data_IF_199790597822
#
_entry.id   IF_199790597822
#
_cell.length_a   1.000
_cell.length_b   1.000
_cell.length_c   1.000
_cell.angle_alpha   90.00
_cell.angle_beta   90.00
_cell.angle_gamma   90.00
#
_symmetry.space_group_name_H-M   'P 1'
#
loop_
_entity.id
_entity.type
_entity.pdbx_description
1 polymer ?
#
# COMPACT_ATOMS: atom_id res chain seq x y z
N UNK A 1 -2.80 -21.33 -3.62
CA UNK A 1 -2.27 -21.30 -2.70
C UNK A 1 -2.06 -19.86 -3.08
N UNK A 2 -2.40 -18.35 -2.85
CA UNK A 2 -2.01 -17.25 -2.72
C UNK A 2 -1.65 -17.10 -1.59
N UNK A 3 -0.08 -16.47 -0.87
CA UNK A 3 -0.25 -15.69 -0.22
C UNK A 3 0.02 -14.61 -0.26
N UNK A 4 -0.82 -13.65 0.02
CA UNK A 4 -0.29 -11.99 0.59
C UNK A 4 -0.27 -12.09 2.23
N UNK A 5 0.46 -12.09 2.99
CA UNK A 5 1.31 -11.81 4.28
C UNK A 5 0.79 -10.36 3.81
N UNK A 6 0.96 -9.66 4.53
CA UNK A 6 1.16 -8.15 5.11
C UNK A 6 2.80 -8.62 5.10
N UNK A 7 3.48 -8.39 4.23
CA UNK A 7 4.81 -9.02 4.77
C UNK A 7 5.43 -8.48 6.15
N UNK A 8 6.17 -9.78 6.47
CA UNK A 8 6.70 -9.37 7.58
C UNK A 8 7.58 -8.64 7.48
N UNK A 9 8.33 -7.89 6.34
CA UNK A 9 8.90 -6.49 6.07
C UNK A 9 8.11 -5.37 6.81
N UNK A 10 6.52 -5.38 7.25
CA UNK A 10 6.05 -3.89 7.76
C UNK A 10 6.94 -3.83 9.20
N UNK A 11 7.40 -4.80 10.13
CA UNK A 11 7.80 -5.00 10.83
C UNK A 11 9.29 -4.16 10.98
N UNK A 12 9.99 -4.00 9.49
CA UNK A 12 11.33 -4.03 9.58
C UNK A 12 11.62 -4.81 9.64
N UNK A 13 13.75 -4.70 9.04
CA UNK A 13 13.69 -5.98 8.92
C UNK A 13 14.49 -6.07 10.65
N UNK A 14 14.82 -5.14 11.66
CA UNK A 14 14.82 -5.75 13.00
C UNK A 14 14.22 -6.70 13.74
N UNK A 15 12.86 -6.59 12.85
CA UNK A 15 11.88 -7.59 14.09
C UNK A 15 11.61 -9.34 13.57
N UNK A 16 12.30 -9.97 14.01
CA UNK A 16 12.49 -11.40 13.52
C UNK A 16 11.20 -12.13 14.07
N UNK A 17 10.35 -11.69 15.04
CA UNK A 17 9.44 -12.18 15.46
C UNK A 17 8.72 -13.23 14.26
N UNK A 18 8.37 -14.78 14.83
CA UNK A 18 7.12 -15.43 13.37
C UNK A 18 6.39 -15.06 14.45
N UNK A 19 5.26 -14.34 13.68
CA UNK A 19 4.17 -13.86 13.98
C UNK A 19 2.81 -15.32 14.58
N UNK A 20 2.28 -15.34 15.35
CA UNK A 20 1.35 -16.60 15.80
C UNK A 20 0.16 -16.01 14.84
N UNK A 21 -0.10 -14.70 14.80
CA UNK A 21 -1.20 -14.59 13.79
C UNK A 21 -1.24 -13.15 12.70
N UNK A 22 -1.34 -13.76 11.63
CA UNK A 22 -1.29 -11.82 10.72
C UNK A 22 -2.31 -11.85 9.93
N UNK A 23 -2.87 -10.80 10.62
CA UNK A 23 -4.07 -10.07 9.66
C UNK A 23 -3.83 -9.10 9.15
N UNK A 24 -4.36 -9.04 7.55
CA UNK A 24 -4.03 -7.67 6.72
C UNK A 24 -5.19 -7.14 6.49
N UNK A 25 -5.27 -5.71 6.00
CA UNK A 25 -6.18 -4.64 6.19
C UNK A 25 -7.22 -4.90 5.14
N UNK A 26 -6.95 -5.45 3.79
CA UNK A 26 -8.04 -5.98 3.00
C UNK A 26 -8.88 -7.36 3.41
N UNK A 27 -8.26 -8.16 4.18
CA UNK A 27 -8.80 -9.31 4.77
C UNK A 27 -9.72 -9.23 6.36
N UNK A 28 -9.17 -7.83 6.88
CA UNK A 28 -10.38 -7.77 8.07
C UNK A 28 -11.25 -6.79 7.55
N UNK A 29 -11.29 -6.23 6.27
CA UNK A 29 -11.96 -5.75 5.65
C UNK A 29 -13.53 -6.28 5.23
N UNK A 30 -12.94 -7.36 5.01
CA UNK A 30 -13.74 -8.35 4.15
C UNK A 30 -14.96 -9.11 5.20
N UNK A 31 -14.09 -9.29 7.22
CA UNK A 31 -14.46 -10.09 7.63
C UNK A 31 -15.59 -9.21 8.63
N UNK A 32 -15.18 -8.09 8.53
CA UNK A 32 -15.86 -7.02 9.28
C UNK A 32 -16.95 -6.44 8.53
N UNK A 33 -16.88 -5.95 7.28
CA UNK A 33 -17.69 -6.06 6.23
C UNK A 33 -18.88 -6.71 5.62
N UNK A 34 -18.44 -7.63 5.78
CA UNK A 34 -19.15 -8.71 5.15
C UNK A 34 -20.86 -9.17 5.66
N UNK A 35 -21.33 -9.05 4.87
CA UNK A 35 -22.83 -9.21 4.07
C UNK A 35 -23.50 -7.80 4.20
N UNK A 36 -22.39 -6.72 3.85
CA UNK A 36 -22.75 -5.28 3.89
C UNK A 36 -22.07 -4.51 2.91
N UNK A 37 -20.73 -5.53 2.70
CA UNK A 37 -19.84 -4.49 1.41
C UNK A 37 -18.90 -5.40 0.90
N UNK A 38 -18.74 -5.02 -0.68
CA UNK A 38 -18.30 -6.05 -1.75
C UNK A 38 -16.77 -5.55 -1.18
N UNK A 39 -15.39 -6.45 -1.25
CA UNK A 39 -14.52 -5.97 -0.88
C UNK A 39 -13.55 -6.38 -1.76
N UNK A 40 -13.02 -6.07 -3.28
CA UNK A 40 -12.32 -6.40 -4.05
C UNK A 40 -10.60 -6.07 -3.73
N UNK A 41 -9.41 -7.27 -3.87
CA UNK A 41 -8.55 -6.29 -3.80
C UNK A 41 -7.71 -6.53 -4.94
N UNK A 42 -6.60 -5.56 -5.32
CA UNK A 42 -5.44 -5.62 -6.47
C UNK A 42 -4.45 -5.63 -5.46
N UNK A 43 -2.95 -6.03 -6.02
CA UNK A 43 -1.99 -6.35 -5.39
C UNK A 43 -1.38 -4.80 -5.94
N UNK A 44 -1.45 -4.14 -6.29
CA UNK A 44 -1.16 -3.07 -6.80
C UNK A 44 0.65 -3.34 -7.38
N UNK A 45 1.23 -2.59 -6.74
CA UNK A 45 2.88 -2.14 -7.35
C UNK A 45 3.90 -2.69 -6.56
N UNK A 46 4.97 -3.41 -6.49
CA UNK A 46 5.89 -3.08 -6.13
C UNK A 46 6.12 -2.66 -4.49
N UNK A 47 6.27 -3.04 -3.08
CA UNK A 47 6.56 -2.31 -2.35
C UNK A 47 8.14 -2.11 -1.90
N UNK A 48 9.24 -3.25 -2.20
CA UNK A 48 10.54 -3.19 -2.04
C UNK A 48 11.30 -2.86 -3.08
N UNK A 49 12.02 -1.81 -3.11
CA UNK A 49 12.99 -1.79 -3.76
C UNK A 49 13.80 -2.88 -4.24
N UNK A 50 13.89 -3.91 -3.90
CA UNK A 50 14.38 -4.94 -3.71
C UNK A 50 13.56 -6.24 -5.17
N UNK A 51 12.83 -5.88 -4.81
CA UNK A 51 11.42 -6.94 -5.74
C UNK A 51 11.57 -6.11 -7.11
N UNK A 52 12.91 -7.28 -8.00
CA UNK A 52 12.82 -6.74 -9.58
C UNK A 52 11.49 -7.05 -10.40
N UNK A 53 10.92 -5.97 -10.67
CA UNK A 53 10.25 -6.10 -11.51
C UNK A 53 10.33 -4.99 -13.00
N UNK A 54 10.25 -5.26 -14.32
CA UNK A 54 10.01 -5.03 -15.14
C UNK A 54 9.21 -3.35 -15.67
N UNK A 55 9.32 -2.68 -16.29
CA UNK A 55 8.34 -1.69 -16.40
C UNK A 55 6.95 -1.92 -16.97
N UNK A 56 7.20 -3.25 -17.89
CA UNK A 56 5.62 -3.72 -18.54
C UNK A 56 4.59 -4.51 -17.31
N UNK A 57 5.55 -4.90 -16.28
CA UNK A 57 5.12 -6.10 -15.12
C UNK A 57 4.39 -4.83 -14.20
N UNK A 58 4.91 -3.87 -14.30
CA UNK A 58 4.51 -2.49 -13.36
C UNK A 58 3.02 -1.82 -14.18
N UNK A 59 3.59 -1.38 -15.07
CA UNK A 59 2.27 -0.94 -16.00
C UNK A 59 0.61 -1.73 -15.82
N UNK A 60 1.38 -3.33 -15.96
CA UNK A 60 -0.28 -4.44 -16.06
C UNK A 60 -0.44 -4.19 -14.54
N UNK A 61 0.30 -4.14 -13.63
CA UNK A 61 -0.02 -4.30 -12.37
C UNK A 61 -0.70 -2.53 -11.77
N UNK A 62 -0.14 -1.29 -12.44
CA UNK A 62 -0.98 -0.19 -12.24
C UNK A 62 -2.29 -0.04 -12.81
N UNK A 63 -2.38 -0.64 -14.25
CA UNK A 63 -3.63 -0.67 -14.91
C UNK A 63 -4.21 -2.11 -14.11
N UNK A 64 -4.32 -2.83 -13.75
CA UNK A 64 -5.35 -4.16 -13.01
C UNK A 64 -5.98 -3.05 -11.52
N UNK A 65 -5.03 -2.37 -10.58
CA UNK A 65 -5.32 -1.48 -9.83
C UNK A 65 -6.13 -0.33 -10.05
N UNK A 66 -5.86 0.33 -11.24
CA UNK A 66 -6.97 1.22 -11.62
C UNK A 66 -8.18 0.89 -12.42
N UNK A 67 -8.36 -0.52 -12.78
CA UNK A 67 -9.48 -1.05 -12.83
C UNK A 67 -9.74 -1.17 -12.30
N UNK A 68 -9.82 -2.07 -11.04
CA UNK A 68 -10.30 -2.33 -9.60
C UNK A 68 -10.97 -1.01 -9.31
N UNK A 69 -10.20 -0.03 -9.13
CA UNK A 69 -10.47 1.28 -8.31
C UNK A 69 -11.40 1.59 -9.25
N UNK A 70 -11.67 1.32 -10.24
CA UNK A 70 -12.91 1.97 -11.34
C UNK A 70 -14.00 1.39 -11.41
N UNK A 71 -14.03 0.12 -10.91
CA UNK A 71 -15.05 -0.42 -9.93
C UNK A 71 -16.03 -0.65 -8.47
N UNK A 72 -14.91 0.06 -8.24
CA UNK A 72 -15.35 0.43 -6.55
C UNK A 72 -16.07 1.65 -6.54
N UNK A 73 -16.70 1.82 -5.27
CA UNK A 73 -17.33 2.90 -4.96
C UNK A 73 -16.14 4.20 -4.27
N UNK A 74 -15.41 3.58 -3.55
CA UNK A 74 -14.13 4.16 -2.61
C UNK A 74 -13.05 3.08 -2.50
N UNK A 75 -12.42 3.80 -2.70
CA UNK A 75 -10.30 3.34 -2.77
C UNK A 75 -10.08 3.28 -1.54
N UNK A 76 -9.21 1.87 -1.01
CA UNK A 76 -8.66 2.31 0.30
C UNK A 76 -7.22 1.89 -0.43
N UNK A 77 -6.45 2.92 -0.51
CA UNK A 77 -4.99 2.50 -0.89
C UNK A 77 -3.87 2.50 -0.19
N UNK A 78 -3.50 1.42 0.37
CA UNK A 78 -2.01 1.01 1.40
C UNK A 78 -0.74 1.54 0.77
N UNK A 79 -0.41 2.31 0.90
CA UNK A 79 1.29 2.92 0.59
C UNK A 79 2.19 2.16 1.41
N UNK A 80 3.29 2.75 0.85
CA UNK A 80 4.34 2.30 2.33
C UNK A 80 6.09 2.86 1.29
N UNK A 81 6.75 3.16 2.43
CA UNK A 81 8.46 3.63 1.66
C UNK A 81 9.69 2.93 2.49
N UNK A 82 10.67 3.13 1.89
CA UNK A 82 11.57 2.44 2.55
C UNK A 82 11.69 2.70 4.29
N UNK A 83 11.97 1.37 4.68
CA UNK A 83 12.17 1.55 6.18
C UNK A 83 13.13 1.69 6.61
N UNK A 84 13.71 2.43 7.71
CA UNK A 84 14.65 2.51 8.53
C UNK A 84 15.35 1.00 9.22
N UNK A 85 16.55 0.25 8.93
CA UNK A 85 16.87 -0.65 9.18
C UNK A 85 17.72 -0.10 10.77
N UNK A 86 18.44 -1.56 11.56
CA UNK A 86 19.56 -1.10 12.44
C UNK A 86 21.00 -0.77 11.61
N UNK A 87 21.36 -0.11 12.12
CA UNK A 87 22.59 0.52 11.30
C UNK A 87 22.46 1.24 10.16
N UNK A 88 21.05 1.72 9.63
CA UNK A 88 20.98 2.39 8.16
C UNK A 88 19.76 2.72 8.00
N UNK A 89 19.69 4.81 8.31
CA UNK A 89 18.99 5.30 7.86
C UNK A 89 18.51 5.33 6.61
N UNK A 90 17.31 5.75 6.39
CA UNK A 90 16.50 6.00 5.01
C UNK A 90 17.49 7.13 4.36
N UNK A 91 17.76 7.18 3.00
CA UNK A 91 18.17 7.82 2.15
C UNK A 91 17.04 8.96 1.71
N UNK A 92 15.54 8.87 1.62
CA UNK A 92 14.71 9.12 1.33
C UNK A 92 13.32 8.91 2.39
N UNK A 93 12.69 10.22 2.75
CA UNK A 93 11.63 10.14 3.26
C UNK A 93 10.07 10.60 1.95
N UNK A 94 10.61 9.34 0.61
CA UNK A 94 9.72 9.81 -0.09
C UNK A 94 9.14 8.30 -0.59
N UNK A 95 8.09 8.11 -1.21
CA UNK A 95 7.12 7.24 -1.66
C UNK A 95 7.89 6.93 -2.75
N UNK A 96 8.12 5.57 -2.97
CA UNK A 96 8.84 4.81 -3.66
C UNK A 96 7.97 5.14 -5.46
N UNK A 97 8.48 5.39 -6.90
CA UNK A 97 7.89 6.51 -8.04
C UNK A 97 6.54 4.98 -8.20
N UNK A 98 6.97 3.94 -8.11
CA UNK A 98 5.96 3.48 -8.46
C UNK A 98 4.91 3.13 -8.24
N UNK A 99 4.55 3.54 -6.35
CA UNK A 99 3.25 3.64 -5.75
C UNK A 99 2.63 5.30 -6.17
N UNK A 100 3.88 6.17 -6.33
CA UNK A 100 3.21 7.86 -6.42
C UNK A 100 2.88 7.52 -8.13
N UNK A 101 2.95 6.79 -8.56
CA UNK A 101 2.48 6.46 -10.17
C UNK A 101 1.07 6.02 -10.36
N UNK A 102 0.84 4.93 -9.40
CA UNK A 102 -0.52 4.16 -8.77
C UNK A 102 -1.31 5.13 -8.33
N UNK A 103 -1.22 5.76 -7.52
CA UNK A 103 -1.68 6.45 -6.35
C UNK A 103 -2.54 7.50 -7.51
N UNK A 104 -1.42 8.32 -8.32
CA UNK A 104 -1.79 9.66 -9.57
C UNK A 104 -3.03 9.19 -10.13
N UNK A 105 -2.42 7.80 -10.89
CA UNK A 105 -3.58 6.93 -11.71
C UNK A 105 -4.98 6.55 -10.91
N UNK A 106 -5.14 6.48 -10.37
CA UNK A 106 -5.99 6.02 -9.10
C UNK A 106 -6.77 7.11 -8.80
N UNK A 107 -6.31 8.55 -8.44
CA UNK A 107 -6.94 9.58 -8.15
C UNK A 107 -7.33 10.43 -9.56
N UNK A 108 -7.02 10.09 -10.81
CA UNK A 108 -7.75 10.55 -12.27
C UNK A 108 -8.98 10.02 -12.09
N UNK A 109 -9.51 9.05 -11.21
CA UNK A 109 -10.88 8.33 -11.53
C UNK A 109 -11.74 9.13 -10.58
N UNK A 110 -11.52 10.16 -10.14
CA UNK A 110 -12.50 10.98 -9.01
C UNK A 110 -13.05 10.25 -8.39
N UNK A 111 -12.58 9.41 -7.58
CA UNK A 111 -13.19 8.52 -6.52
C UNK A 111 -12.56 8.50 -5.15
N UNK A 112 -13.50 8.85 -4.16
CA UNK A 112 -13.41 9.31 -2.61
C UNK A 112 -11.84 8.02 -2.30
N UNK A 113 -10.73 8.64 -1.87
CA UNK A 113 -9.72 7.71 -1.80
C UNK A 113 -9.20 7.88 -0.19
N UNK A 114 -9.00 6.79 0.73
CA UNK A 114 -8.37 6.90 1.83
C UNK A 114 -7.50 6.18 1.55
N UNK A 115 -6.36 6.99 1.49
CA UNK A 115 -5.12 6.58 1.83
C UNK A 115 -4.31 6.08 3.13
N UNK A 116 -3.49 4.72 2.86
CA UNK A 116 -2.94 3.93 4.16
C UNK A 116 -1.58 4.32 3.87
N UNK A 117 -0.83 4.96 5.19
CA UNK A 117 0.21 5.24 4.86
C UNK A 117 0.95 4.34 6.08
N UNK A 118 2.01 2.67 5.61
CA UNK A 118 2.52 1.57 6.36
C UNK A 118 4.16 2.14 6.64
N UNK A 119 4.45 2.43 7.70
CA UNK A 119 5.76 3.14 7.75
C UNK A 119 6.24 3.15 9.21
N UNK A 120 7.36 3.63 9.50
CA UNK A 120 8.42 3.59 10.94
C UNK A 120 8.63 4.97 11.08
N UNK A 121 8.08 6.02 10.32
CA UNK A 121 8.84 7.38 10.46
C UNK A 121 7.89 8.30 9.47
N UNK A 122 8.13 10.02 9.64
CA UNK A 122 7.79 10.88 8.87
C UNK A 122 7.89 10.24 7.38
N UNK A 123 6.10 10.64 6.18
CA UNK A 123 6.87 10.94 4.75
C UNK A 123 6.64 12.29 4.38
N UNK A 124 7.09 12.52 3.33
CA UNK A 124 6.71 13.39 2.45
C UNK A 124 5.33 13.62 2.07
N UNK A 125 4.80 14.57 1.83
CA UNK A 125 3.75 14.60 1.51
C UNK A 125 3.71 15.57 0.13
N UNK A 126 3.49 14.15 -0.60
CA UNK A 126 3.64 14.52 -2.69
C UNK A 126 1.80 15.13 -2.62
N UNK A 127 2.17 15.96 -4.19
CA UNK A 127 0.80 16.74 -4.16
C UNK A 127 -0.45 16.01 -4.63
N UNK A 128 -0.27 14.73 -4.65
CA UNK A 128 -1.45 13.87 -5.09
C UNK A 128 -2.34 13.76 -3.66
N UNK A 129 -1.59 13.88 -2.10
CA UNK A 129 -2.40 13.73 -1.09
C UNK A 129 -3.22 14.86 -1.11
N UNK A 130 -3.06 15.79 -1.61
CA UNK A 130 -4.52 17.29 -2.09
C UNK A 130 -5.86 16.14 -2.25
N UNK A 131 -5.40 15.22 -3.23
CA UNK A 131 -6.81 14.56 -4.40
C UNK A 131 -7.44 13.51 -3.21
N UNK A 132 -6.49 13.08 -1.90
CA UNK A 132 -7.25 11.80 -1.06
C UNK A 132 -8.11 12.68 -0.33
N UNK A 133 -9.43 11.95 -0.39
CA UNK A 133 -10.56 12.44 0.90
C UNK A 133 -9.76 12.17 2.19
N UNK A 134 -9.04 11.34 2.78
CA UNK A 134 -8.63 10.54 3.72
C UNK A 134 -7.23 10.47 3.97
N UNK A 135 -6.60 10.52 4.61
CA UNK A 135 -5.66 9.50 5.30
C UNK A 135 -5.08 9.73 6.56
N UNK A 136 -4.84 7.82 6.48
CA UNK A 136 -4.28 7.71 7.95
C UNK A 136 -3.17 6.94 7.58
N UNK A 137 -1.82 7.29 9.00
CA UNK A 137 -0.90 6.59 9.05
C UNK A 137 -0.86 5.67 9.78
N UNK A 138 -0.71 4.11 9.55
CA UNK A 138 -1.11 3.17 10.09
C UNK A 138 0.39 2.64 11.29
N UNK A 139 1.07 3.27 11.64
CA UNK A 139 2.47 3.46 11.81
C UNK A 139 3.33 2.16 12.39
N UNK A 140 3.95 1.41 11.84
CA UNK A 140 4.75 0.19 11.81
C UNK A 140 6.12 0.27 11.91
N UNK A 141 6.30 -0.51 13.40
CA UNK A 141 7.99 -0.19 13.98
C UNK A 141 8.13 -0.90 15.17
#
# INVERSE_FOLDING_TARGET
>A
PFWSVVPAEILGPSYRGTPSRVDTIAGNLRELLAGSVSVTRSAGVATSPYEKQTHAQEALRIAAAVAAAAAADVCVVTLTAELATESRDRESIGLPPPQLRMLEAIATLGKPIVCVLLGDGALSSPSVWHRCTAALHGFVG
#
